data_IF_255403758047
#
_entry.id   IF_255403758047
#
_cell.length_a   1.000
_cell.length_b   1.000
_cell.length_c   1.000
_cell.angle_alpha   90.00
_cell.angle_beta   90.00
_cell.angle_gamma   90.00
#
_symmetry.space_group_name_H-M   'P 1'
#
loop_
_entity.id
_entity.type
_entity.pdbx_description
1 polymer ?
#
# COMPACT_ATOMS: atom_id res chain seq x y z
N UNK A 1 51.58 -14.07 1.05
CA UNK A 1 51.14 -12.34 1.18
C UNK A 1 49.66 -12.39 0.49
N UNK A 2 48.56 -12.35 1.60
CA UNK A 2 47.19 -12.13 0.60
C UNK A 2 46.86 -11.07 0.75
N UNK A 3 46.52 -10.83 -0.70
CA UNK A 3 45.90 -9.78 -1.31
C UNK A 3 44.24 -9.78 -0.87
N UNK A 4 44.00 -8.73 0.26
CA UNK A 4 42.95 -7.97 0.78
C UNK A 4 42.62 -7.57 -0.71
N UNK A 5 42.14 -7.72 -2.05
CA UNK A 5 41.48 -6.78 -3.03
C UNK A 5 40.01 -6.64 -2.39
N UNK A 6 39.63 -5.52 -1.57
CA UNK A 6 38.38 -5.07 -1.40
C UNK A 6 37.71 -4.51 -3.07
N UNK A 7 37.10 -5.32 -3.10
CA UNK A 7 35.93 -4.57 -4.58
C UNK A 7 35.12 -3.51 -4.15
N UNK A 8 35.49 -2.46 -5.39
CA UNK A 8 34.45 -1.35 -4.73
C UNK A 8 33.81 -1.06 -6.45
N UNK A 9 32.73 -0.42 -5.93
CA UNK A 9 31.85 0.40 -6.95
C UNK A 9 31.54 1.70 -6.68
N UNK A 10 30.99 2.65 -7.37
CA UNK A 10 30.72 3.37 -7.46
C UNK A 10 29.07 3.83 -7.46
N UNK A 11 28.96 4.38 -6.06
CA UNK A 11 27.48 5.09 -6.01
C UNK A 11 26.66 5.87 -6.77
N UNK A 12 25.89 4.96 -7.64
CA UNK A 12 24.48 5.83 -8.67
C UNK A 12 24.14 7.05 -8.20
N UNK A 13 24.44 7.46 -6.58
CA UNK A 13 23.14 8.43 -6.30
C UNK A 13 24.15 10.27 -6.17
N UNK A 14 25.86 9.73 -6.34
CA UNK A 14 26.45 10.62 -6.13
C UNK A 14 27.82 10.41 -6.89
N UNK A 15 28.11 9.25 -7.69
CA UNK A 15 29.44 8.87 -8.10
C UNK A 15 30.90 8.31 -7.10
N UNK A 16 30.42 8.86 -5.43
CA UNK A 16 31.56 8.20 -4.55
C UNK A 16 32.03 6.88 -4.82
N UNK A 17 33.25 6.40 -4.68
CA UNK A 17 33.49 5.07 -4.65
C UNK A 17 33.41 4.69 -3.26
N UNK A 18 32.38 3.54 -3.33
CA UNK A 18 32.20 2.53 -2.00
C UNK A 18 32.27 1.55 -1.73
N UNK A 19 32.47 0.43 -1.19
CA UNK A 19 32.90 -0.85 -1.03
C UNK A 19 31.67 -1.77 -1.72
N UNK A 20 31.97 -2.42 -2.77
CA UNK A 20 31.05 -3.49 -3.49
C UNK A 20 30.01 -4.12 -2.49
N UNK A 21 30.53 -4.52 -1.31
CA UNK A 21 29.46 -4.83 0.03
C UNK A 21 28.87 -3.77 0.85
N UNK A 22 28.84 -2.59 0.12
CA UNK A 22 28.13 -1.47 0.87
C UNK A 22 27.11 -1.31 0.60
N UNK A 23 26.38 -1.77 2.20
CA UNK A 23 24.88 -1.35 1.97
C UNK A 23 24.43 -0.31 1.84
N UNK A 24 24.62 0.68 2.27
CA UNK A 24 24.74 2.42 1.87
C UNK A 24 26.07 3.29 1.45
N UNK A 25 25.94 4.29 0.83
CA UNK A 25 26.88 5.19 0.28
C UNK A 25 27.39 5.79 1.57
N UNK A 26 28.72 5.61 2.32
CA UNK A 26 29.33 6.24 3.05
C UNK A 26 29.47 7.82 3.06
N UNK A 27 29.20 8.25 1.73
CA UNK A 27 29.30 10.01 1.54
C UNK A 27 28.45 11.04 1.49
N UNK A 28 26.89 9.97 1.03
CA UNK A 28 25.59 10.70 0.23
C UNK A 28 25.09 10.13 1.57
N UNK A 29 24.47 8.56 1.96
CA UNK A 29 23.49 8.24 3.12
C UNK A 29 22.94 7.12 2.44
N UNK A 30 22.56 7.03 1.06
CA UNK A 30 21.79 6.47 0.19
C UNK A 30 22.07 4.63 -0.10
N UNK A 31 20.69 3.81 -0.03
CA UNK A 31 21.35 2.69 -0.69
C UNK A 31 21.61 2.22 -1.19
N UNK A 32 22.39 1.73 -2.04
CA UNK A 32 22.66 1.12 -3.18
C UNK A 32 22.15 0.20 -3.59
N UNK A 33 21.40 -0.98 -2.21
CA UNK A 33 20.58 -2.60 -2.87
C UNK A 33 18.98 -1.88 -2.74
N UNK A 34 18.10 -1.87 -3.87
CA UNK A 34 16.95 -2.39 -3.98
C UNK A 34 17.36 -4.02 -3.04
N UNK A 35 16.65 -4.31 -2.38
CA UNK A 35 15.12 -3.67 -1.61
C UNK A 35 14.49 -3.70 -0.18
N UNK A 36 15.78 -3.38 0.37
CA UNK A 36 15.51 -3.30 1.84
C UNK A 36 14.79 -2.25 2.73
N UNK A 37 13.87 -2.27 2.88
CA UNK A 37 12.39 -0.84 3.37
C UNK A 37 13.36 -0.88 4.44
N UNK A 38 13.85 0.23 5.04
CA UNK A 38 14.42 0.40 6.60
C UNK A 38 12.80 0.87 6.82
N UNK A 39 12.37 0.23 8.02
CA UNK A 39 11.29 1.23 8.96
C UNK A 39 11.46 2.76 9.11
N UNK A 40 10.71 3.54 8.56
CA UNK A 40 10.55 5.13 8.38
C UNK A 40 10.62 5.63 9.81
N UNK A 41 10.50 4.92 11.11
CA UNK A 41 10.14 5.52 12.69
C UNK A 41 11.26 5.26 13.13
N UNK A 42 11.94 4.03 12.65
CA UNK A 42 13.15 3.54 13.96
C UNK A 42 14.61 3.25 13.20
N UNK A 43 14.35 3.37 11.70
CA UNK A 43 15.48 3.06 10.93
C UNK A 43 15.69 1.46 10.85
N UNK A 44 15.04 0.47 11.86
CA UNK A 44 15.35 -1.27 11.26
C UNK A 44 15.31 -1.70 10.01
N UNK A 45 16.57 -1.89 9.64
CA UNK A 45 16.36 -2.78 8.59
C UNK A 45 15.35 -3.97 8.06
N UNK A 46 14.14 -3.82 7.58
CA UNK A 46 13.13 -4.62 7.14
C UNK A 46 13.81 -5.50 5.86
N UNK A 47 14.22 -7.12 6.14
CA UNK A 47 15.15 -7.92 5.35
C UNK A 47 13.89 -8.34 3.97
N UNK A 48 12.37 -8.41 4.66
CA UNK A 48 11.65 -9.09 3.59
C UNK A 48 9.93 -7.85 3.76
N UNK A 49 10.25 -6.77 3.45
CA UNK A 49 9.45 -5.66 3.91
C UNK A 49 7.92 -6.01 2.98
N UNK A 50 8.20 -6.88 2.45
CA UNK A 50 6.83 -7.06 1.50
C UNK A 50 6.11 -8.51 2.17
N UNK A 51 6.59 -8.96 3.12
CA UNK A 51 6.44 -10.40 3.69
C UNK A 51 5.46 -9.98 5.56
N UNK A 52 6.18 -8.22 6.08
CA UNK A 52 6.08 -8.04 7.51
C UNK A 52 5.40 -7.30 7.43
N UNK A 53 3.64 -6.61 7.94
CA UNK A 53 2.74 -5.95 7.78
C UNK A 53 3.27 -4.54 9.16
N UNK A 54 3.80 -4.99 9.76
CA UNK A 54 4.48 -4.77 10.86
C UNK A 54 6.13 -4.60 11.35
N UNK A 55 6.68 -3.75 11.81
CA UNK A 55 8.16 -3.46 12.24
C UNK A 55 8.40 -4.18 13.43
N UNK A 56 9.29 -5.05 13.36
CA UNK A 56 9.73 -6.54 14.51
C UNK A 56 9.96 -5.78 15.65
N UNK A 57 10.72 -4.23 15.38
CA UNK A 57 11.20 -3.52 16.19
C UNK A 57 10.49 -2.56 17.30
N UNK A 58 10.21 -2.28 16.31
CA UNK A 58 9.05 -0.91 17.47
C UNK A 58 7.63 -0.62 17.02
N UNK A 59 6.78 -2.33 16.54
CA UNK A 59 5.68 -2.17 16.04
C UNK A 59 4.93 -1.47 15.03
N UNK A 60 5.35 -0.61 14.28
CA UNK A 60 5.15 0.59 13.09
C UNK A 60 4.58 -0.35 12.18
N UNK A 61 3.57 0.13 11.57
CA UNK A 61 2.98 -0.73 10.26
C UNK A 61 4.03 -0.10 9.19
N UNK A 62 4.27 -1.32 8.65
CA UNK A 62 5.17 -1.07 7.25
C UNK A 62 4.07 -1.56 6.25
N UNK A 63 3.63 -0.12 5.46
CA UNK A 63 2.85 -0.14 3.52
C UNK A 63 3.08 0.18 3.66
N UNK A 64 3.54 -0.95 1.92
CA UNK A 64 3.28 -0.48 0.99
C UNK A 64 2.72 -1.86 0.05
N UNK A 65 1.79 -2.47 0.46
CA UNK A 65 0.86 -3.16 -0.21
C UNK A 65 0.63 -2.13 -1.91
N UNK A 66 1.57 -1.87 -2.77
CA UNK A 66 0.82 -1.56 -3.99
C UNK A 66 0.06 -2.62 -4.11
N UNK A 67 -1.45 -3.24 -4.05
CA UNK A 67 -2.23 -4.18 -4.71
C UNK A 67 -1.86 -4.05 -5.98
N UNK A 68 -1.51 -4.99 -6.67
CA UNK A 68 -1.93 -5.61 -7.67
C UNK A 68 -3.38 -5.68 -8.20
N UNK A 69 -4.02 -4.48 -7.64
CA UNK A 69 -5.33 -4.77 -8.47
C UNK A 69 -5.56 -4.50 -10.00
N UNK A 70 -5.83 -5.33 -10.92
CA UNK A 70 -6.49 -5.21 -12.24
C UNK A 70 -6.98 -4.41 -12.45
N UNK A 71 -7.24 -3.16 -12.35
CA UNK A 71 -8.40 -1.80 -12.58
C UNK A 71 -9.16 -2.47 -13.62
N UNK A 72 -10.54 -3.13 -13.54
CA UNK A 72 -11.00 -3.15 -15.06
C UNK A 72 -11.68 -1.61 -15.00
N UNK A 73 -10.69 -1.12 -15.61
CA UNK A 73 -11.87 0.32 -16.17
C UNK A 73 -12.86 -0.36 -17.34
N UNK A 74 -13.98 -0.12 -17.10
CA UNK A 74 -15.16 0.47 -17.89
C UNK A 74 -14.63 0.66 -19.52
N UNK A 75 -15.28 0.65 -20.29
CA UNK A 75 -15.51 1.24 -21.81
C UNK A 75 -15.25 2.76 -21.76
N UNK A 76 -15.86 3.11 -20.62
CA UNK A 76 -16.02 4.66 -20.26
C UNK A 76 -14.79 5.04 -19.59
N UNK A 77 -14.46 4.32 -18.92
CA UNK A 77 -12.78 4.98 -18.32
C UNK A 77 -13.17 5.31 -16.61
N UNK A 78 -14.43 5.01 -16.15
CA UNK A 78 -15.02 5.27 -14.93
C UNK A 78 -14.55 4.41 -13.79
N UNK A 79 -13.87 4.51 -12.46
CA UNK A 79 -13.20 3.85 -11.83
C UNK A 79 -14.31 4.09 -10.51
N UNK A 80 -14.83 3.31 -10.06
CA UNK A 80 -15.79 3.03 -8.91
C UNK A 80 -14.88 3.09 -7.58
N UNK A 81 -15.27 3.89 -6.71
CA UNK A 81 -14.69 4.27 -5.35
C UNK A 81 -15.98 4.12 -4.21
N UNK A 82 -15.45 3.14 -3.50
CA UNK A 82 -16.47 3.07 -2.21
C UNK A 82 -16.18 4.04 -1.29
N UNK A 83 -17.26 5.22 -0.83
CA UNK A 83 -17.30 6.33 -0.07
C UNK A 83 -17.07 5.80 1.05
N UNK A 84 -16.58 4.84 1.64
CA UNK A 84 -16.39 3.95 3.30
C UNK A 84 -14.89 4.31 3.28
N UNK A 85 -14.26 3.38 2.21
CA UNK A 85 -12.88 3.18 2.41
C UNK A 85 -11.92 3.80 1.67
N UNK A 86 -12.70 4.20 0.51
CA UNK A 86 -11.67 5.50 -0.25
C UNK A 86 -10.91 4.56 -1.51
N UNK A 87 -11.41 3.02 -1.47
CA UNK A 87 -10.35 2.52 -2.22
C UNK A 87 -11.74 1.84 -3.74
N UNK A 88 -11.06 2.17 -4.54
CA UNK A 88 -11.57 1.22 -5.95
C UNK A 88 -12.10 -0.02 -5.25
N UNK A 89 -13.23 -0.23 -6.10
CA UNK A 89 -14.26 -1.43 -6.34
C UNK A 89 -14.33 -1.85 -7.58
N UNK A 90 -13.61 -3.51 -7.97
CA UNK A 90 -13.37 -4.28 -8.75
C UNK A 90 -13.78 -5.07 -9.38
N UNK A 91 -14.97 -5.84 -8.80
CA UNK A 91 -16.14 -6.44 -8.48
C UNK A 91 -17.46 -6.54 -7.85
N UNK A 92 -18.54 -6.56 -8.29
CA UNK A 92 -19.97 -6.12 -7.85
C UNK A 92 -19.98 -5.52 -6.50
N UNK A 93 -19.83 -4.09 -7.27
CA UNK A 93 -20.16 -3.16 -7.04
C UNK A 93 -21.97 -2.59 -6.54
N UNK A 94 -21.86 -2.23 -5.50
CA UNK A 94 -23.29 -2.06 -4.70
C UNK A 94 -23.36 -0.47 -4.75
N UNK A 95 -24.48 0.32 -5.43
CA UNK A 95 -24.87 1.86 -5.17
C UNK A 95 -25.83 2.45 -4.46
N UNK A 96 -26.22 2.98 -3.66
CA UNK A 96 -27.06 3.43 -3.04
C UNK A 96 -27.84 3.92 -3.92
N UNK A 97 -29.65 3.75 -3.72
CA UNK A 97 -30.45 3.99 -5.13
C UNK A 97 -30.68 5.55 -5.47
N UNK A 98 -30.29 6.10 -3.90
CA UNK A 98 -30.97 7.62 -3.73
C UNK A 98 -29.44 8.59 -4.53
N UNK A 99 -28.41 8.23 -4.26
CA UNK A 99 -27.13 9.45 -4.14
C UNK A 99 -26.32 8.73 -4.84
N UNK A 100 -26.48 7.29 -5.85
CA UNK A 100 -25.31 6.93 -6.51
C UNK A 100 -23.86 6.78 -6.13
N UNK A 101 -23.66 7.11 -4.32
CA UNK A 101 -22.57 6.79 -4.10
C UNK A 101 -22.31 4.62 -4.40
N UNK A 102 -21.71 4.85 -4.61
CA UNK A 102 -20.58 3.26 -4.90
C UNK A 102 -19.62 3.53 -3.72
N UNK A 103 -19.84 1.66 -3.18
CA UNK A 103 -19.59 1.22 -2.18
C UNK A 103 -19.26 -0.49 -2.53
N UNK A 104 -18.03 -0.47 -1.50
CA UNK A 104 -17.88 -2.07 -1.89
C UNK A 104 -18.80 -3.04 -0.56
N UNK A 105 -19.62 -3.99 -1.61
CA UNK A 105 -20.95 -5.13 -0.85
C UNK A 105 -20.72 -5.05 0.82
N UNK A 106 -20.07 -5.58 1.22
CA UNK A 106 -19.75 -5.39 2.68
C UNK A 106 -19.64 -4.21 3.71
N UNK A 107 -19.16 -3.61 3.02
CA UNK A 107 -19.09 -2.05 3.61
C UNK A 107 -20.27 -1.66 3.69
N UNK A 108 -20.80 -1.56 2.95
CA UNK A 108 -22.53 -0.95 2.86
C UNK A 108 -23.58 -1.67 3.62
N UNK A 109 -23.52 -2.92 3.73
CA UNK A 109 -24.33 -4.19 4.28
C UNK A 109 -23.61 -3.93 5.49
N UNK A 110 -22.66 -4.18 6.31
CA UNK A 110 -22.23 -3.94 7.54
C UNK A 110 -23.27 -2.28 8.24
N UNK A 111 -22.82 -1.28 7.30
CA UNK A 111 -23.27 -0.39 7.69
C UNK A 111 -25.18 -0.28 7.86
N UNK A 112 -25.59 -0.66 7.09
CA UNK A 112 -26.89 -0.74 6.61
C UNK A 112 -27.68 -1.65 8.09
N UNK A 113 -27.08 -2.99 8.40
CA UNK A 113 -27.07 -3.14 9.47
C UNK A 113 -27.21 -2.66 11.07
N UNK A 114 -26.71 -2.00 11.00
CA UNK A 114 -26.67 -1.72 12.39
C UNK A 114 -27.03 0.16 12.30
N UNK A 115 -27.65 0.56 11.02
CA UNK A 115 -28.01 2.26 10.84
C UNK A 115 -29.06 2.33 9.76
N UNK A 116 -29.19 1.28 9.47
CA UNK A 116 -31.05 1.40 8.54
C UNK A 116 -30.81 2.50 7.23
N UNK A 117 -29.81 3.41 7.18
CA UNK A 117 -29.23 4.38 6.18
C UNK A 117 -28.07 4.81 5.53
N UNK A 118 -28.04 5.37 4.23
CA UNK A 118 -27.14 5.70 3.66
C UNK A 118 -25.86 6.31 4.49
N UNK A 119 -24.82 6.15 4.47
CA UNK A 119 -23.75 7.02 5.26
C UNK A 119 -23.33 8.54 4.49
N UNK A 120 -23.65 8.15 3.58
CA UNK A 120 -23.28 9.49 2.92
C UNK A 120 -24.71 10.61 2.35
N UNK A 121 -25.79 9.74 2.26
CA UNK A 121 -27.40 11.07 1.91
C UNK A 121 -28.07 10.49 2.60
N UNK A 122 -27.96 9.90 4.08
CA UNK A 122 -28.78 9.65 4.90
C UNK A 122 -30.30 8.84 4.95
N UNK A 123 -30.54 8.48 3.40
CA UNK A 123 -31.71 8.12 2.76
C UNK A 123 -32.01 6.75 3.28
N UNK A 124 -32.99 5.94 3.94
CA UNK A 124 -33.22 5.14 5.16
C UNK A 124 -33.03 4.05 4.08
N UNK A 125 -32.40 2.83 4.11
CA UNK A 125 -31.71 1.45 3.47
C UNK A 125 -31.78 0.70 3.71
N UNK A 126 -32.90 -0.54 3.23
CA UNK A 126 -33.18 -1.88 4.02
C UNK A 126 -32.48 -2.96 3.02
N UNK A 127 -32.03 -4.37 3.48
CA UNK A 127 -31.55 -5.46 2.94
C UNK A 127 -32.70 -5.87 2.27
N UNK A 128 -32.90 -6.02 1.02
CA UNK A 128 -34.01 -7.32 0.50
C UNK A 128 -32.89 -8.10 -0.51
N UNK A 129 -33.14 -9.80 0.51
CA UNK A 129 -32.81 -10.86 -0.01
C UNK A 129 -33.57 -11.20 -0.85
N UNK A 130 -33.32 -11.60 -2.24
CA UNK A 130 -33.92 -12.24 -3.45
C UNK A 130 -33.60 -13.50 -3.04
#
# INVERSE_FOLDING_TARGET
>A
MLLNTSETKNCKSCGSEVPSNARFCNKCGKSEFTESQNCPQCGYGIPDADSVKFCPKCGKRLKKGRSHHKTIIAPNGEVHRCNICLQDVEDGFTVCPSCLNCFHFAHLANWIIEKNECPVCKTELNMISN
#
